data_IF_165593175001
#
_entry.id   IF_165593175001
#
_cell.length_a   1.000
_cell.length_b   1.000
_cell.length_c   1.000
_cell.angle_alpha   90.00
_cell.angle_beta   90.00
_cell.angle_gamma   90.00
#
_symmetry.space_group_name_H-M   'P 1'
#
loop_
_entity.id
_entity.type
_entity.pdbx_description
1 polymer ?
#
# COMPACT_ATOMS: atom_id res chain seq x y z
N UNK A 1 -3.37 -32.11 8.56
CA UNK A 1 -4.19 -32.91 9.60
C UNK A 1 -4.85 -32.25 10.92
N UNK A 2 -3.82 -31.20 11.65
CA UNK A 2 -4.32 -29.99 12.52
C UNK A 2 -5.11 -29.31 12.25
N UNK A 3 -4.61 -28.62 10.79
CA UNK A 3 -6.28 -27.45 10.21
C UNK A 3 -7.51 -27.90 10.46
N UNK A 4 -7.63 -29.34 10.07
CA UNK A 4 -8.78 -29.56 9.67
C UNK A 4 -9.88 -29.77 11.24
N UNK A 5 -9.08 -29.85 12.27
CA UNK A 5 -9.64 -30.62 13.53
C UNK A 5 -9.60 -28.75 14.42
N UNK A 6 -9.87 -27.68 13.85
CA UNK A 6 -9.23 -26.45 14.60
C UNK A 6 -10.70 -25.72 14.43
N UNK A 7 -11.63 -25.61 15.43
CA UNK A 7 -13.08 -25.37 15.81
C UNK A 7 -12.90 -23.67 16.52
N UNK A 8 -11.87 -23.27 16.84
CA UNK A 8 -11.51 -22.63 16.77
C UNK A 8 -10.44 -21.35 15.94
N UNK A 9 -11.78 -20.20 15.55
CA UNK A 9 -11.18 -19.02 14.33
C UNK A 9 -9.63 -18.41 14.71
N UNK A 10 -9.31 -18.13 16.33
CA UNK A 10 -8.03 -17.75 17.18
C UNK A 10 -6.97 -18.49 16.58
N UNK A 11 -7.31 -19.94 17.15
CA UNK A 11 -6.15 -20.93 16.97
C UNK A 11 -5.98 -21.16 15.73
N UNK A 12 -6.59 -21.26 14.43
CA UNK A 12 -6.45 -21.13 13.25
C UNK A 12 -5.42 -20.29 12.72
N UNK A 13 -5.76 -18.52 12.82
CA UNK A 13 -5.20 -18.02 12.73
C UNK A 13 -3.72 -17.69 13.50
N UNK A 14 -3.37 -18.02 14.39
CA UNK A 14 -2.20 -18.92 15.25
C UNK A 14 -1.78 -19.83 14.34
N UNK A 15 -1.98 -20.66 13.80
CA UNK A 15 -1.42 -21.80 13.16
C UNK A 15 -1.12 -21.19 11.98
N UNK A 16 -1.59 -20.13 11.06
CA UNK A 16 -1.68 -20.20 9.69
C UNK A 16 -0.02 -19.48 9.41
N UNK A 17 -0.43 -18.10 11.01
CA UNK A 17 0.87 -17.14 11.03
C UNK A 17 2.28 -18.12 10.99
N UNK A 18 2.00 -19.25 11.84
CA UNK A 18 3.27 -20.12 12.19
C UNK A 18 3.55 -20.21 11.25
N UNK A 19 2.78 -20.66 10.22
CA UNK A 19 2.87 -21.44 9.03
C UNK A 19 3.57 -20.59 7.78
N UNK A 20 2.99 -19.31 8.03
CA UNK A 20 3.69 -18.13 6.93
C UNK A 20 5.34 -17.74 7.35
N UNK A 21 5.15 -17.75 8.90
CA UNK A 21 7.14 -17.53 9.00
C UNK A 21 7.88 -18.61 8.40
N UNK A 22 7.16 -19.93 8.93
CA UNK A 22 7.99 -20.94 8.74
C UNK A 22 8.62 -20.63 7.22
N UNK A 23 6.92 -20.28 6.23
CA UNK A 23 7.60 -20.29 4.74
C UNK A 23 8.23 -19.32 4.40
N UNK A 24 8.30 -17.95 4.96
CA UNK A 24 8.79 -17.09 4.50
C UNK A 24 10.48 -17.11 5.21
N UNK A 25 10.54 -17.94 6.09
CA UNK A 25 12.08 -18.50 7.24
C UNK A 25 12.74 -19.22 5.68
N UNK A 26 11.70 -20.26 5.00
CA UNK A 26 12.15 -21.43 4.21
C UNK A 26 12.88 -20.06 2.82
N UNK A 27 12.22 -19.80 2.50
CA UNK A 27 12.41 -18.43 1.23
C UNK A 27 13.11 -18.02 1.24
N UNK A 28 13.05 -17.23 2.62
CA UNK A 28 14.92 -16.16 2.25
C UNK A 28 15.99 -17.29 2.60
N UNK A 29 16.20 -18.44 3.67
CA UNK A 29 17.36 -19.33 4.04
C UNK A 29 17.59 -20.29 2.46
N UNK A 30 16.61 -20.26 2.12
CA UNK A 30 16.82 -21.48 0.83
C UNK A 30 16.77 -21.36 -0.81
N UNK A 31 16.05 -19.98 -0.65
CA UNK A 31 16.02 -19.84 -2.27
C UNK A 31 16.85 -18.31 -2.36
N UNK A 32 17.80 -17.61 -1.52
CA UNK A 32 18.38 -16.94 -1.17
C UNK A 32 17.91 -15.28 -2.46
N UNK A 33 16.08 -15.67 -2.11
CA UNK A 33 15.85 -14.41 -2.69
C UNK A 33 16.02 -12.89 -2.34
N UNK A 34 16.92 -12.08 -3.17
CA UNK A 34 16.70 -10.58 -2.54
C UNK A 34 15.03 -10.14 -2.24
N UNK A 35 14.67 -9.71 -0.99
CA UNK A 35 13.44 -8.84 -0.92
C UNK A 35 13.26 -8.54 -1.97
N UNK A 36 11.58 -9.38 -2.50
CA UNK A 36 10.40 -9.11 -3.76
C UNK A 36 10.05 -8.07 -3.22
N UNK A 37 8.65 -7.24 -3.98
CA UNK A 37 8.04 -6.41 -3.29
C UNK A 37 7.13 -7.38 -2.47
N UNK A 38 6.64 -8.37 -2.75
CA UNK A 38 5.87 -9.09 -1.76
C UNK A 38 6.12 -9.29 -0.42
N UNK A 39 7.64 -9.79 -0.26
CA UNK A 39 8.36 -10.10 0.63
C UNK A 39 8.48 -8.89 2.05
N UNK A 40 8.31 -7.51 1.07
CA UNK A 40 8.31 -6.17 1.67
C UNK A 40 6.73 -6.12 2.11
N UNK A 41 6.14 -6.34 1.09
CA UNK A 41 4.86 -5.75 1.73
C UNK A 41 3.88 -6.62 2.76
N UNK A 42 4.40 -7.85 2.78
CA UNK A 42 4.06 -9.31 4.00
C UNK A 42 5.06 -8.37 5.57
N UNK A 43 6.44 -8.16 5.02
CA UNK A 43 6.72 -7.10 6.41
C UNK A 43 5.78 -6.03 6.72
N UNK A 44 5.67 -5.39 5.96
CA UNK A 44 4.78 -4.14 6.21
C UNK A 44 3.84 -4.57 7.14
N UNK A 45 3.09 -5.43 6.63
CA UNK A 45 2.00 -5.72 7.09
C UNK A 45 2.23 -6.26 8.91
N UNK A 46 3.44 -6.95 9.48
CA UNK A 46 4.09 -7.32 10.38
C UNK A 46 4.21 -6.79 11.38
N UNK A 47 5.06 -5.94 10.56
CA UNK A 47 5.17 -4.62 11.45
C UNK A 47 4.47 -2.94 11.86
N UNK A 48 3.62 -3.20 11.10
CA UNK A 48 2.36 -1.98 11.11
C UNK A 48 1.76 -2.62 12.03
N UNK A 49 1.19 -1.87 13.25
CA UNK A 49 -0.03 -2.62 14.06
C UNK A 49 -0.91 -1.20 14.26
N UNK A 50 -1.90 -1.09 15.17
CA UNK A 50 -1.92 0.01 16.33
C UNK A 50 -1.45 0.31 16.76
N UNK A 51 -0.05 -0.05 17.77
CA UNK A 51 0.62 0.35 18.07
C UNK A 51 2.06 1.61 17.71
N UNK A 52 2.53 1.39 15.94
CA UNK A 52 2.68 1.85 15.32
C UNK A 52 2.18 3.62 14.72
N UNK A 53 2.65 4.10 13.41
CA UNK A 53 1.97 5.16 13.63
C UNK A 53 1.08 4.47 11.83
N UNK A 54 0.81 3.73 11.81
CA UNK A 54 -0.20 3.02 10.63
C UNK A 54 -0.86 1.67 11.17
N UNK A 55 -1.99 1.84 11.05
CA UNK A 55 -2.15 -0.04 10.99
C UNK A 55 -2.61 -0.69 9.20
N UNK A 56 -2.19 -1.57 8.74
CA UNK A 56 -2.06 -2.33 7.87
C UNK A 56 -3.79 -3.01 8.05
N UNK A 57 -4.55 -2.65 6.83
CA UNK A 57 -5.91 -3.38 6.89
C UNK A 57 -6.02 -3.99 5.62
N UNK A 58 -5.50 -3.76 4.85
CA UNK A 58 -5.54 -4.55 3.58
C UNK A 58 -4.19 -4.62 2.22
N UNK A 59 -4.39 -5.41 1.25
CA UNK A 59 -3.40 -5.94 0.60
C UNK A 59 -3.92 -6.00 -0.55
N UNK A 60 -3.13 -5.10 -1.81
CA UNK A 60 -3.76 -5.70 -3.43
C UNK A 60 -4.77 -5.26 -3.54
N UNK A 61 -5.48 -4.20 -2.95
CA UNK A 61 -6.91 -3.69 -2.88
C UNK A 61 -6.96 -2.97 -4.69
N UNK A 62 -8.20 -3.96 -5.23
CA UNK A 62 -8.43 -3.40 -6.33
C UNK A 62 -9.71 -2.57 -6.07
N UNK A 63 -10.12 -1.71 -6.99
CA UNK A 63 -10.96 -0.58 -6.65
C UNK A 63 -11.90 -1.20 -7.73
N UNK A 64 -13.09 -1.31 -7.69
CA UNK A 64 -14.14 -2.48 -8.05
C UNK A 64 -14.23 -1.88 -9.51
N UNK A 65 -14.76 -2.60 -10.64
CA UNK A 65 -14.78 -1.96 -11.85
C UNK A 65 -16.55 -1.75 -12.05
N UNK A 66 -17.28 -1.83 -10.90
CA UNK A 66 -18.69 -1.54 -11.05
C UNK A 66 -18.95 -0.23 -12.41
N UNK A 67 -19.77 -0.43 -13.33
CA UNK A 67 -20.01 0.68 -13.82
C UNK A 67 -20.17 1.85 -13.62
N UNK A 68 -20.85 2.27 -12.17
CA UNK A 68 -20.60 3.48 -11.70
C UNK A 68 -19.68 4.00 -11.07
N UNK A 69 -18.67 3.03 -10.80
CA UNK A 69 -17.52 3.65 -10.66
C UNK A 69 -16.14 3.45 -10.92
N UNK A 70 -16.77 3.37 -12.72
CA UNK A 70 -15.79 3.29 -13.51
C UNK A 70 -15.38 5.24 -14.15
N UNK A 71 -14.28 5.41 -14.03
CA UNK A 71 -13.57 6.56 -14.24
C UNK A 71 -13.38 6.73 -15.31
N UNK A 72 -13.85 7.66 -16.38
CA UNK A 72 -13.01 8.25 -17.76
C UNK A 72 -11.69 8.96 -17.10
N UNK A 73 -10.94 8.53 -17.16
CA UNK A 73 -9.56 9.18 -16.99
C UNK A 73 -8.98 9.75 -18.00
N UNK A 74 -9.18 11.22 -18.09
CA UNK A 74 -8.72 12.21 -18.92
C UNK A 74 -6.94 12.12 -18.55
N UNK A 75 -6.08 11.59 -19.59
CA UNK A 75 -4.66 11.81 -19.24
C UNK A 75 -4.07 12.90 -19.09
N UNK A 76 -2.83 12.87 -17.82
CA UNK A 76 -2.52 14.27 -17.49
C UNK A 76 -1.46 14.79 -18.28
N UNK A 77 -0.56 15.84 -18.36
CA UNK A 77 0.11 16.29 -19.21
C UNK A 77 1.53 15.62 -19.02
N UNK A 78 1.79 14.83 -18.43
CA UNK A 78 3.10 13.60 -18.08
C UNK A 78 3.10 13.15 -19.00
N UNK A 79 4.15 12.85 -20.04
CA UNK A 79 4.69 12.33 -21.14
C UNK A 79 4.27 10.64 -20.93
N UNK A 80 3.48 10.45 -21.68
CA UNK A 80 2.62 8.52 -21.78
C UNK A 80 3.42 8.27 -22.83
N UNK A 81 3.72 6.98 -22.81
CA UNK A 81 4.45 6.60 -23.94
C UNK A 81 3.19 6.41 -25.14
N UNK A 82 3.57 6.60 -26.41
CA UNK A 82 2.75 6.90 -27.61
C UNK A 82 1.73 5.67 -27.98
N UNK A 83 0.86 5.89 -27.56
CA UNK A 83 -0.20 4.13 -28.02
C UNK A 83 -1.10 4.01 -27.26
N UNK A 84 -0.93 4.80 -26.06
CA UNK A 84 -2.13 4.22 -24.57
C UNK A 84 -3.24 5.07 -25.13
N UNK A 85 -4.49 4.59 -25.47
CA UNK A 85 -5.80 5.51 -25.29
C UNK A 85 -6.50 5.67 -23.99
N UNK A 86 -7.29 6.30 -24.17
CA UNK A 86 -8.17 5.93 -22.77
C UNK A 86 -8.64 4.81 -22.34
N UNK A 87 -8.29 4.52 -21.09
CA UNK A 87 -8.69 3.12 -20.19
C UNK A 87 -9.57 2.96 -19.39
N UNK A 88 -10.48 2.43 -19.00
CA UNK A 88 -11.41 1.60 -18.21
C UNK A 88 -10.06 1.18 -17.33
N UNK A 89 -9.42 1.80 -16.34
CA UNK A 89 -8.50 1.13 -15.36
C UNK A 89 -9.50 1.15 -14.18
N UNK A 90 -9.53 -0.35 -13.46
CA UNK A 90 -9.48 -0.67 -12.24
C UNK A 90 -8.18 -0.61 -11.53
N UNK A 91 -7.65 0.59 -10.91
CA UNK A 91 -6.62 0.85 -9.99
C UNK A 91 -6.21 -0.15 -8.61
N UNK A 92 -5.33 -0.70 -8.77
CA UNK A 92 -4.68 -2.23 -7.93
C UNK A 92 -3.60 -1.30 -6.89
N UNK A 93 -3.99 -1.11 -5.69
CA UNK A 93 -2.95 -0.58 -4.81
C UNK A 93 -2.05 -1.52 -4.09
N UNK A 94 -0.97 -1.25 -3.52
CA UNK A 94 -0.79 -2.28 -2.96
C UNK A 94 -0.92 -2.15 -1.68
N UNK A 95 -1.22 -1.55 -1.02
CA UNK A 95 -1.12 -1.48 0.69
C UNK A 95 -2.63 -0.67 1.17
N UNK A 96 -3.65 -0.76 2.03
CA UNK A 96 -4.20 0.24 2.18
C UNK A 96 -4.09 -0.05 4.08
N UNK A 97 -3.44 0.90 4.38
CA UNK A 97 -3.71 1.22 5.72
C UNK A 97 -4.95 2.44 6.38
N UNK A 98 -4.76 2.34 7.66
CA UNK A 98 -4.98 3.58 8.65
C UNK A 98 -3.80 4.31 9.04
N UNK A 99 -4.13 5.31 9.27
CA UNK A 99 -2.96 6.42 10.23
C UNK A 99 -3.83 6.30 11.67
N UNK A 100 -2.78 5.82 12.16
CA UNK A 100 -3.33 5.98 14.26
C UNK A 100 -3.77 6.92 14.62
N UNK A 101 -2.98 8.29 14.57
CA UNK A 101 -3.27 9.87 14.90
C UNK A 101 -4.55 10.22 14.48
N UNK A 102 -4.84 10.44 13.41
CA UNK A 102 -6.11 10.81 12.83
C UNK A 102 -7.36 9.87 12.65
N UNK A 103 -6.64 8.60 12.07
CA UNK A 103 -7.71 7.70 11.74
C UNK A 103 -7.97 8.18 10.25
N UNK A 104 -7.15 8.37 9.67
CA UNK A 104 -7.61 8.63 8.43
C UNK A 104 -6.75 7.85 7.27
N UNK A 105 -8.29 6.89 6.57
CA UNK A 105 -7.45 6.26 5.65
C UNK A 105 -6.50 6.65 4.32
N UNK A 106 -5.44 5.31 4.60
CA UNK A 106 -4.53 6.12 3.33
C UNK A 106 -4.27 4.59 2.31
N UNK A 107 -4.16 5.46 1.54
CA UNK A 107 -3.53 4.12 0.16
C UNK A 107 -2.07 4.04 -0.30
N UNK A 108 -1.40 2.90 0.23
CA UNK A 108 0.01 2.89 -0.19
C UNK A 108 0.58 2.23 -0.92
N UNK A 109 1.15 3.09 -1.78
CA UNK A 109 2.01 2.79 -3.25
C UNK A 109 3.44 2.22 -2.74
N UNK A 110 3.90 0.76 -2.71
CA UNK A 110 5.38 0.20 -2.36
C UNK A 110 6.02 0.53 -3.66
N UNK A 111 7.30 1.10 -3.49
CA UNK A 111 8.44 1.49 -4.64
C UNK A 111 9.76 0.61 -4.32
N UNK A 112 10.13 -0.53 -4.52
CA UNK A 112 11.12 -1.39 -4.38
C UNK A 112 12.75 -0.80 -4.95
N UNK A 113 13.35 -0.01 -4.58
CA UNK A 113 14.56 0.52 -5.56
C UNK A 113 14.03 1.44 -6.55
N UNK A 114 15.58 2.05 -7.30
CA UNK A 114 15.45 3.00 -8.26
C UNK A 114 14.57 2.68 -9.04
N UNK A 115 14.82 1.60 -9.71
CA UNK A 115 14.29 0.95 -10.98
C UNK A 115 12.63 0.62 -11.16
N UNK A 116 11.77 1.24 -9.64
CA UNK A 116 10.37 0.85 -9.68
C UNK A 116 10.07 2.39 -8.93
N UNK A 117 11.13 3.39 -9.24
CA UNK A 117 10.39 4.87 -9.81
C UNK A 117 9.65 5.52 -10.81
N UNK A 118 10.19 4.69 -12.06
CA UNK A 118 9.98 4.91 -13.15
C UNK A 118 8.99 4.11 -14.28
N UNK A 119 8.78 4.20 -15.26
CA UNK A 119 8.29 3.64 -16.40
C UNK A 119 6.87 3.41 -16.31
N UNK A 120 6.16 2.26 -16.74
CA UNK A 120 4.36 2.05 -16.46
C UNK A 120 3.87 2.02 -14.97
N UNK A 121 4.87 1.16 -14.23
CA UNK A 121 4.46 1.16 -13.29
C UNK A 121 4.96 2.34 -11.84
N UNK A 122 5.66 2.74 -12.49
CA UNK A 122 6.44 4.94 -11.90
C UNK A 122 5.05 5.45 -11.21
N UNK A 123 6.31 6.07 -10.14
CA UNK A 123 5.35 7.25 -9.25
C UNK A 123 4.79 7.77 -9.85
N UNK A 124 4.48 8.47 -11.51
CA UNK A 124 3.32 9.46 -12.14
C UNK A 124 2.31 8.31 -12.33
N UNK A 125 2.50 7.22 -12.99
CA UNK A 125 1.12 6.75 -13.47
C UNK A 125 0.46 6.27 -12.04
N UNK A 126 0.95 5.68 -10.91
CA UNK A 126 0.16 5.26 -9.55
C UNK A 126 -0.56 7.03 -9.14
N UNK A 127 -0.25 7.55 -9.20
CA UNK A 127 -0.32 9.05 -8.58
C UNK A 127 -1.65 9.46 -9.64
N UNK A 128 -1.51 9.56 -11.06
CA UNK A 128 -2.62 9.81 -11.44
C UNK A 128 -3.95 8.93 -11.55
N UNK A 129 -3.54 7.55 -11.28
CA UNK A 129 -4.86 6.47 -11.21
C UNK A 129 -5.37 7.02 -9.64
N UNK A 130 -4.41 7.53 -8.54
CA UNK A 130 -5.26 7.98 -7.41
C UNK A 130 -6.42 9.11 -7.42
N UNK A 131 -5.34 10.08 -8.38
CA UNK A 131 -6.30 11.38 -8.43
C UNK A 131 -7.47 10.98 -9.67
N UNK A 132 -7.17 10.22 -10.03
CA UNK A 132 -8.39 10.49 -11.22
C UNK A 132 -9.96 8.93 -10.96
N UNK A 133 -9.25 8.07 -9.86
CA UNK A 133 -9.81 7.22 -9.73
C UNK A 133 -10.80 7.41 -8.23
N UNK A 134 -9.82 8.20 -7.62
CA UNK A 134 -10.08 8.41 -5.98
C UNK A 134 -10.32 9.93 -5.69
N UNK A 135 -9.10 10.39 -5.71
CA UNK A 135 -9.03 12.10 -5.37
C UNK A 135 -10.30 13.39 -6.27
N UNK A 136 -10.74 12.85 -7.11
CA UNK A 136 -11.70 13.56 -8.12
C UNK A 136 -13.17 12.94 -8.02
N UNK A 137 -13.04 11.71 -7.48
CA UNK A 137 -14.20 11.29 -7.40
C UNK A 137 -14.92 10.96 -6.09
N UNK A 138 -15.55 11.62 -5.76
CA UNK A 138 -15.99 11.79 -4.07
C UNK A 138 -16.87 10.34 -3.72
N UNK A 139 -17.69 9.70 -4.88
CA UNK A 139 -18.33 8.53 -4.86
C UNK A 139 -17.46 7.09 -4.78
N UNK A 140 -16.48 7.61 -5.15
CA UNK A 140 -15.29 5.57 -5.25
C UNK A 140 -14.64 6.28 -3.89
N UNK A 141 -14.13 7.22 -3.23
CA UNK A 141 -13.79 8.07 -1.98
C UNK A 141 -14.68 7.08 -0.74
N UNK A 142 -15.79 7.48 -1.17
CA UNK A 142 -17.10 7.15 -0.20
C UNK A 142 -17.33 5.53 -0.19
N UNK A 143 -16.96 5.33 -1.77
CA UNK A 143 -17.29 3.31 -1.66
C UNK A 143 -15.92 2.53 -0.87
N UNK A 144 -15.12 2.99 -1.22
CA UNK A 144 -13.69 2.16 -0.78
C UNK A 144 -13.67 2.19 0.83
N UNK A 145 -14.03 3.68 1.53
CA UNK A 145 -14.26 3.70 2.98
C UNK A 145 -14.91 2.85 3.21
N UNK A 146 -16.28 2.72 2.42
CA UNK A 146 -17.20 1.88 3.36
C UNK A 146 -17.13 0.30 3.53
N UNK A 147 -16.34 0.53 2.08
CA UNK A 147 -15.67 -1.44 2.02
C UNK A 147 -14.62 -1.68 3.71
N UNK A 148 -13.72 -0.57 3.66
CA UNK A 148 -12.66 -1.15 4.80
C UNK A 148 -13.81 -0.57 5.83
N UNK A 149 -14.57 0.12 6.11
CA UNK A 149 -15.54 -0.28 7.59
C UNK A 149 -15.65 -1.87 7.37
N UNK A 150 -15.87 -2.23 6.72
CA UNK A 150 -16.48 -3.83 6.57
C UNK A 150 -15.59 -3.97 6.91
N UNK A 151 -14.05 -4.39 6.11
CA UNK A 151 -13.10 -5.18 6.81
C UNK A 151 -12.17 -4.87 8.41
N UNK A 152 -12.25 -3.60 8.65
CA UNK A 152 -12.32 -3.29 9.95
C UNK A 152 -13.23 -3.88 10.53
N UNK A 153 -14.75 -3.74 10.59
CA UNK A 153 -15.48 -4.56 11.39
C UNK A 153 -15.07 -6.15 11.30
N UNK A 154 -15.07 -7.15 10.54
CA UNK A 154 -14.51 -7.93 10.47
C UNK A 154 -13.19 -8.29 11.54
N UNK A 155 -12.46 -7.68 11.13
CA UNK A 155 -10.78 -7.82 11.35
C UNK A 155 -11.06 -7.74 13.22
N UNK A 156 -12.27 -6.57 13.55
CA UNK A 156 -12.70 -6.44 15.07
C UNK A 156 -13.14 -7.83 15.32
N UNK A 157 -14.06 -8.41 14.53
CA UNK A 157 -15.01 -9.67 15.26
C UNK A 157 -13.96 -11.04 15.36
N UNK A 158 -12.76 -11.14 14.89
CA UNK A 158 -11.65 -11.63 14.50
C UNK A 158 -10.51 -11.39 15.55
N UNK A 159 -11.11 -9.96 16.59
CA UNK A 159 -9.97 -9.83 17.55
C UNK A 159 -8.39 -9.59 16.52
N UNK A 160 -8.18 -9.12 15.41
CA UNK A 160 -7.02 -8.48 14.73
C UNK A 160 -6.86 -7.43 15.11
N UNK A 161 -8.19 -6.99 15.70
CA UNK A 161 -8.03 -4.75 15.47
C UNK A 161 -9.03 -5.07 16.93
N UNK A 162 -8.52 -4.06 17.86
CA UNK A 162 -8.83 -3.40 18.82
C UNK A 162 -10.85 -3.11 18.87
N UNK A 163 -11.51 -3.01 19.47
CA UNK A 163 -12.81 -2.91 19.49
C UNK A 163 -13.34 -1.15 19.28
N UNK A 164 -12.31 0.04 19.57
CA UNK A 164 -12.10 1.08 19.79
C UNK A 164 -11.36 1.53 18.20
N UNK A 165 -11.32 0.68 17.20
CA UNK A 165 -10.19 1.11 16.07
C UNK A 165 -11.38 1.35 15.03
N UNK A 166 -11.06 2.84 14.36
CA UNK A 166 -11.82 2.96 13.01
C UNK A 166 -11.18 4.05 12.64
N UNK A 167 -12.14 4.20 11.27
CA UNK A 167 -11.56 4.94 10.06
C UNK A 167 -12.18 5.93 10.11
N UNK A 168 -11.95 7.48 10.14
CA UNK A 168 -13.03 8.68 10.14
C UNK A 168 -13.18 8.95 8.71
N UNK A 169 -14.00 8.52 8.44
CA UNK A 169 -14.77 9.21 6.83
C UNK A 169 -15.29 10.38 6.77
N UNK A 170 -14.67 11.13 7.38
CA UNK A 170 -14.95 12.94 7.01
C UNK A 170 -13.30 13.51 6.95
N UNK A 171 -12.59 12.63 6.42
CA UNK A 171 -11.29 12.78 6.09
C UNK A 171 -10.94 12.38 4.61
N UNK A 172 -10.59 13.23 3.72
CA UNK A 172 -9.97 12.29 2.41
C UNK A 172 -9.02 11.28 2.28
N UNK A 173 -9.35 10.06 1.64
CA UNK A 173 -8.00 9.79 1.88
C UNK A 173 -6.40 10.03 1.07
N UNK A 174 -5.58 9.38 1.79
CA UNK A 174 -4.12 10.36 1.67
C UNK A 174 -3.78 8.85 0.24
N UNK A 175 -2.83 9.09 0.00
CA UNK A 175 -1.96 8.71 -1.11
C UNK A 175 -0.29 8.89 -0.59
N UNK A 176 0.08 8.02 -0.22
CA UNK A 176 1.48 7.68 0.18
C UNK A 176 2.14 6.61 -1.03
N UNK A 177 3.39 6.69 -1.18
CA UNK A 177 4.36 6.27 -1.10
C UNK A 177 5.24 5.59 -0.35
N UNK A 178 5.18 4.20 0.07
CA UNK A 178 6.26 3.68 0.59
C UNK A 178 7.81 3.40 0.00
N UNK A 179 9.21 3.67 0.46
CA UNK A 179 10.01 3.53 -0.53
C UNK A 179 11.14 2.59 0.41
N UNK A 180 10.90 1.02 -0.02
CA UNK A 180 12.28 0.38 0.11
C UNK A 180 13.81 0.18 -0.34
N UNK A 181 14.69 0.53 0.37
CA UNK A 181 16.37 0.08 -0.33
C UNK A 181 16.25 -1.22 -0.79
N UNK A 182 16.73 -1.42 -1.84
CA UNK A 182 17.06 -2.77 -2.61
C UNK A 182 18.01 -3.40 -2.64
N UNK A 183 19.43 -2.16 -1.82
CA UNK A 183 20.59 -2.64 -2.10
C UNK A 183 21.21 -1.86 -1.41
N UNK A 184 22.28 -2.24 -0.53
CA UNK A 184 23.09 -0.71 -0.20
C UNK A 184 23.82 -0.02 -1.13
N UNK A 185 24.01 -0.30 -2.23
CA UNK A 185 24.59 0.95 -3.05
C UNK A 185 23.66 1.76 -3.23
N UNK A 186 22.26 1.65 -2.87
CA UNK A 186 21.30 2.40 -3.39
C UNK A 186 21.52 4.29 -2.29
N UNK A 187 22.07 3.51 -1.23
CA UNK A 187 22.13 4.57 0.14
C UNK A 187 23.19 5.54 -0.47
N UNK A 188 24.15 5.47 -1.40
CA UNK A 188 25.45 5.97 -2.03
C UNK A 188 24.13 6.56 -2.90
N UNK A 189 23.48 6.61 -4.07
CA UNK A 189 22.32 7.20 -5.07
C UNK A 189 20.99 8.09 -4.41
N UNK A 190 21.52 8.59 -2.93
CA UNK A 190 20.51 9.43 -2.26
C UNK A 190 20.16 10.64 -3.25
N UNK A 191 21.49 11.23 -3.90
CA UNK A 191 21.47 12.39 -4.75
C UNK A 191 20.50 12.47 -5.59
N UNK A 192 20.67 11.18 -6.12
CA UNK A 192 20.23 10.85 -7.71
C UNK A 192 18.00 10.66 -7.24
N UNK A 193 17.93 9.27 -6.55
CA UNK A 193 17.07 9.55 -5.91
C UNK A 193 15.90 10.45 -5.65
N UNK A 194 16.98 11.56 -4.67
CA UNK A 194 15.72 12.64 -4.22
C UNK A 194 15.81 13.95 -5.33
N UNK A 195 16.72 14.29 -6.34
CA UNK A 195 16.69 14.94 -8.31
C UNK A 195 15.08 14.07 -8.32
N UNK A 196 14.93 12.41 -8.45
CA UNK A 196 14.11 11.96 -9.37
C UNK A 196 12.38 12.21 -8.67
N UNK A 197 12.94 12.09 -7.17
CA UNK A 197 11.09 12.26 -6.62
C UNK A 197 10.58 13.96 -6.57
N UNK A 198 11.98 14.69 -7.16
CA UNK A 198 11.64 16.16 -7.40
C UNK A 198 10.94 16.59 -8.62
N UNK A 199 11.74 15.87 -9.56
CA UNK A 199 11.13 16.07 -10.83
C UNK A 199 9.80 15.44 -11.22
N UNK A 200 9.27 14.01 -10.43
CA UNK A 200 8.29 13.39 -10.19
C UNK A 200 7.13 14.15 -9.82
N UNK A 201 7.25 14.81 -8.85
CA UNK A 201 6.49 15.68 -7.53
C UNK A 201 6.57 17.10 -8.32
N UNK A 202 7.12 17.70 -9.49
CA UNK A 202 7.04 18.51 -10.28
C UNK A 202 5.77 18.75 -11.09
N UNK A 203 5.80 16.85 -11.92
CA UNK A 203 5.01 16.86 -13.21
C UNK A 203 4.08 16.64 -12.46
N UNK A 204 3.35 16.27 -11.24
CA UNK A 204 2.37 15.25 -10.45
C UNK A 204 1.68 16.77 -10.38
N UNK A 205 0.24 16.30 -10.69
CA UNK A 205 -0.89 17.25 -10.15
C UNK A 205 -1.13 17.56 -8.60
N UNK A 206 -0.61 16.26 -7.74
CA UNK A 206 -1.06 15.80 -6.51
C UNK A 206 0.18 15.83 -6.00
N UNK A 207 0.11 16.26 -4.60
CA UNK A 207 1.26 16.25 -3.48
C UNK A 207 1.04 15.00 -2.82
N UNK A 208 2.34 14.53 -2.78
CA UNK A 208 1.83 12.90 -2.10
C UNK A 208 3.01 13.22 -1.40
N UNK A 209 3.14 12.24 -0.24
CA UNK A 209 3.86 11.78 0.75
C UNK A 209 4.76 10.47 0.09
N UNK A 210 6.22 10.42 0.96
CA UNK A 210 7.01 9.55 0.33
C UNK A 210 7.37 9.18 2.22
N UNK A 211 7.31 7.55 2.26
CA UNK A 211 7.89 7.45 3.23
C UNK A 211 9.50 6.72 3.30
N UNK A 212 10.02 6.57 3.75
CA UNK A 212 11.36 5.83 3.63
C UNK A 212 11.54 4.80 4.54
N UNK A 213 11.85 3.59 3.72
CA UNK A 213 11.93 2.42 4.87
C UNK A 213 13.47 1.94 5.05
N UNK A 214 13.56 2.07 6.28
CA UNK A 214 14.93 2.03 6.97
C UNK A 214 15.33 0.12 6.56
N UNK A 215 16.68 0.22 6.04
CA UNK A 215 17.28 -1.23 5.89
C UNK A 215 16.95 -2.22 7.43
N UNK A 216 15.46 -3.66 7.16
CA UNK A 216 15.67 -4.54 8.16
C UNK A 216 14.51 -3.68 9.13
N UNK A 217 13.51 -2.70 8.75
CA UNK A 217 13.05 -1.92 9.49
C UNK A 217 11.83 -1.42 8.32
N UNK A 218 10.74 -2.52 8.51
CA UNK A 218 9.36 -2.19 7.55
C UNK A 218 8.38 -1.14 8.23
N UNK A 219 9.02 -0.66 9.70
CA UNK A 219 7.75 0.45 10.17
C UNK A 219 7.54 1.79 9.41
N UNK A 220 6.12 1.89 9.01
CA UNK A 220 5.83 3.08 8.25
C UNK A 220 5.75 4.18 9.51
N UNK A 221 6.53 5.02 9.42
CA UNK A 221 6.77 6.19 10.27
C UNK A 221 6.61 7.71 9.67
N UNK A 222 5.85 8.50 10.18
CA UNK A 222 5.56 10.22 9.98
C UNK A 222 7.10 10.76 9.78
N UNK A 223 7.78 10.19 10.88
CA UNK A 223 9.29 10.83 11.26
C UNK A 223 10.18 10.15 9.82
N UNK A 224 9.67 9.60 9.06
CA UNK A 224 10.84 9.25 7.95
C UNK A 224 10.20 9.65 6.43
N UNK A 225 9.68 10.88 6.66
CA UNK A 225 9.29 11.57 5.35
C UNK A 225 10.43 12.44 4.66
#
# INVERSE_FOLDING_TARGET
ESLKKTRDYKTFIDEMKKLMDKYWIWLYNEKHRSLHEKDTQHALCISNTESTDYTIIDLEFQVSTRKDCIYHYEPSSIPRHPGVDVYEKSPRFDIIAVRNSDRRLCVIELKNGLDALVGKSGIGDHADSFEGSIAKNPLAELMITKEMEKVVSDKKRLKLLSDDFYIDEKLPIEFIYAYAFKSEDENGKKAERDSFLREQEKACCMNYKVIYLNKGDFTLSDSNC
#
